data_IF_928812514770
#
_entry.id   IF_928812514770
#
_cell.length_a   1.000
_cell.length_b   1.000
_cell.length_c   1.000
_cell.angle_alpha   90.00
_cell.angle_beta   90.00
_cell.angle_gamma   90.00
#
_symmetry.space_group_name_H-M   'P 1'
#
loop_
_entity.id
_entity.type
_entity.pdbx_description
1 polymer ?
#
# COMPACT_ATOMS: atom_id res chain seq x y z
N UNK A 1 -9.41 2.52 -35.26
CA UNK A 1 -8.99 3.33 -35.00
C UNK A 1 -7.46 3.49 -33.78
N UNK A 2 -6.63 3.97 -33.55
CA UNK A 2 -5.78 3.72 -31.88
C UNK A 2 -6.56 4.85 -31.03
N UNK A 3 -6.51 3.89 -30.00
CA UNK A 3 -7.19 5.19 -28.66
C UNK A 3 -6.51 4.79 -27.76
N UNK A 4 -6.53 6.16 -26.75
CA UNK A 4 -5.82 5.99 -25.46
C UNK A 4 -7.03 5.77 -24.36
N UNK A 5 -6.73 4.60 -23.89
CA UNK A 5 -8.21 4.01 -22.71
C UNK A 5 -7.26 4.34 -21.53
N UNK A 6 -8.32 4.31 -20.67
CA UNK A 6 -8.49 4.56 -19.24
C UNK A 6 -8.80 3.97 -18.52
N UNK A 7 -8.47 2.58 -18.00
CA UNK A 7 -8.76 1.54 -17.20
C UNK A 7 -8.85 2.06 -15.81
N UNK A 8 -10.08 2.34 -15.39
CA UNK A 8 -10.65 2.54 -14.02
C UNK A 8 -10.76 1.10 -13.04
N UNK A 9 -9.84 0.73 -12.31
CA UNK A 9 -9.43 -1.08 -11.76
C UNK A 9 -9.39 -0.97 -10.21
N UNK A 10 -9.95 -2.04 -9.50
CA UNK A 10 -9.37 -2.10 -8.40
C UNK A 10 -8.65 -3.24 -8.49
N UNK A 11 -8.07 -3.65 -7.57
CA UNK A 11 -7.20 -5.46 -7.45
C UNK A 11 -6.52 -5.92 -6.20
N UNK A 12 -6.45 -7.27 -5.93
CA UNK A 12 -6.97 -7.81 -4.87
C UNK A 12 -5.02 -8.23 -4.98
N UNK A 13 -4.22 -7.30 -4.27
CA UNK A 13 -2.54 -7.08 -4.30
C UNK A 13 -2.17 -8.73 -4.07
N UNK A 14 -2.89 -9.55 -3.48
CA UNK A 14 -2.16 -10.78 -2.71
C UNK A 14 -1.39 -11.52 -3.45
N UNK A 15 -1.69 -11.88 -4.64
CA UNK A 15 -0.89 -12.52 -5.75
C UNK A 15 -0.25 -11.95 -6.79
N UNK A 16 -0.28 -11.22 -6.56
CA UNK A 16 1.03 -9.94 -7.29
C UNK A 16 2.14 -9.64 -6.80
N UNK A 17 2.86 -9.79 -7.35
CA UNK A 17 4.46 -8.76 -7.29
C UNK A 17 4.63 -7.66 -7.89
N UNK A 18 3.49 -6.58 -7.07
CA UNK A 18 3.49 -5.58 -7.60
C UNK A 18 2.33 -4.74 -8.71
N UNK A 19 2.25 -3.97 -9.43
CA UNK A 19 1.41 -3.53 -10.35
C UNK A 19 2.23 -3.34 -11.46
N UNK A 20 3.63 -2.67 -11.65
CA UNK A 20 4.41 -2.42 -13.01
C UNK A 20 4.44 -3.32 -13.65
N UNK A 21 4.64 -3.65 -14.83
CA UNK A 21 4.64 -4.81 -15.86
C UNK A 21 6.18 -5.35 -15.53
N UNK A 22 6.10 -6.33 -15.22
CA UNK A 22 7.28 -7.40 -15.78
C UNK A 22 7.16 -8.57 -16.67
N UNK A 23 7.83 -9.58 -17.35
CA UNK A 23 7.74 -10.74 -17.92
C UNK A 23 7.79 -11.96 -17.22
N UNK A 24 8.89 -12.12 -16.10
CA UNK A 24 9.11 -13.28 -15.39
C UNK A 24 7.69 -13.28 -13.87
N UNK A 25 7.41 -12.14 -13.54
CA UNK A 25 6.26 -12.22 -12.17
C UNK A 25 5.48 -11.77 -12.52
N UNK A 26 4.41 -12.14 -12.21
CA UNK A 26 2.91 -11.81 -12.41
C UNK A 26 2.32 -10.11 -11.63
N UNK A 27 2.25 -9.41 -12.31
CA UNK A 27 1.95 -8.13 -12.27
C UNK A 27 0.35 -7.97 -12.66
N UNK A 28 0.00 -7.13 -11.69
CA UNK A 28 -1.58 -6.41 -12.55
C UNK A 28 -1.10 -5.82 -13.99
N UNK A 29 -0.17 -5.53 -14.20
CA UNK A 29 -0.20 -4.64 -15.59
C UNK A 29 0.25 -5.38 -16.36
N UNK A 30 1.09 -7.04 -16.22
CA UNK A 30 0.89 -7.88 -17.20
C UNK A 30 -0.57 -8.46 -17.16
N UNK A 31 -1.03 -8.73 -16.68
CA UNK A 31 -2.79 -9.96 -16.83
C UNK A 31 -3.52 -8.63 -17.27
N UNK A 32 -3.27 -7.41 -16.86
CA UNK A 32 -4.66 -6.33 -17.83
C UNK A 32 -3.87 -6.26 -19.49
N UNK A 33 -2.51 -6.11 -20.07
CA UNK A 33 -2.01 -6.62 -21.10
C UNK A 33 -2.46 -8.27 -21.71
N UNK A 34 -2.67 -9.02 -20.73
CA UNK A 34 -2.51 -10.56 -21.51
C UNK A 34 -4.42 -10.36 -21.91
N UNK A 35 -5.15 -10.07 -20.70
CA UNK A 35 -7.24 -9.62 -20.93
C UNK A 35 -6.89 -8.79 -22.26
N UNK A 36 -6.31 -7.46 -22.85
CA UNK A 36 -6.37 -6.85 -23.75
C UNK A 36 -5.85 -7.45 -25.32
N UNK A 37 -4.85 -8.75 -24.95
CA UNK A 37 -4.64 -9.25 -26.05
C UNK A 37 -5.83 -10.54 -26.80
N UNK A 38 -6.30 -11.22 -25.12
CA UNK A 38 -7.04 -12.23 -25.48
C UNK A 38 -8.65 -11.43 -26.09
N UNK A 39 -8.80 -9.99 -26.10
CA UNK A 39 -10.01 -9.68 -26.45
C UNK A 39 -9.64 -9.23 -28.22
N UNK A 40 -8.55 -9.05 -28.51
CA UNK A 40 -8.02 -8.72 -29.84
C UNK A 40 -7.77 -7.12 -30.19
N UNK A 41 -7.79 -6.45 -28.84
CA UNK A 41 -7.74 -5.19 -28.47
C UNK A 41 -6.43 -4.98 -28.98
N UNK A 42 -5.31 -5.68 -28.64
CA UNK A 42 -3.98 -4.86 -28.89
C UNK A 42 -3.48 -6.26 -29.79
N UNK A 43 -2.63 -5.92 -30.48
CA UNK A 43 -1.67 -7.45 -31.22
C UNK A 43 -0.69 -7.73 -30.38
N UNK A 44 -0.37 -9.04 -30.88
CA UNK A 44 0.97 -10.15 -30.02
C UNK A 44 2.17 -9.16 -30.61
N UNK A 45 2.49 -8.51 -30.97
CA UNK A 45 3.82 -7.77 -30.81
C UNK A 45 3.71 -6.41 -30.58
N UNK A 46 2.80 -6.09 -29.59
CA UNK A 46 2.41 -4.71 -28.70
C UNK A 46 2.38 -5.21 -27.91
N UNK A 47 1.82 -6.85 -27.27
CA UNK A 47 1.47 -7.23 -25.63
C UNK A 47 2.98 -7.79 -25.55
N UNK A 48 3.61 -8.18 -26.11
CA UNK A 48 5.21 -8.20 -25.96
C UNK A 48 6.27 -7.37 -25.57
N UNK A 49 6.04 -6.28 -25.94
CA UNK A 49 6.58 -4.70 -25.08
C UNK A 49 5.30 -3.55 -24.80
N UNK A 50 5.85 -3.88 -23.25
CA UNK A 50 5.21 -2.62 -22.81
C UNK A 50 5.29 -1.19 -23.36
N UNK A 51 6.02 -1.22 -23.88
CA UNK A 51 6.53 0.43 -24.52
C UNK A 51 5.66 0.71 -25.45
N UNK A 52 5.06 -0.53 -26.31
CA UNK A 52 4.32 -0.02 -27.27
C UNK A 52 2.71 0.23 -26.95
N UNK A 53 2.63 -0.30 -25.87
CA UNK A 53 1.09 -0.26 -25.12
C UNK A 53 0.80 0.79 -24.85
N UNK A 54 2.16 1.67 -24.05
CA UNK A 54 2.45 2.78 -24.14
C UNK A 54 1.47 2.90 -22.25
N UNK A 55 1.43 1.77 -21.57
CA UNK A 55 1.14 1.13 -20.24
C UNK A 55 1.40 2.05 -19.18
N UNK A 56 0.67 3.22 -18.80
CA UNK A 56 0.84 3.88 -17.47
C UNK A 56 -0.20 3.71 -16.47
N UNK A 57 0.32 3.75 -15.18
CA UNK A 57 -0.69 3.95 -14.09
C UNK A 57 -0.71 5.35 -12.71
N UNK A 58 -1.66 5.88 -12.18
CA UNK A 58 -1.82 7.10 -11.31
C UNK A 58 -1.12 6.51 -10.39
N UNK A 59 -0.79 5.75 -9.66
CA UNK A 59 0.06 5.11 -8.69
C UNK A 59 0.83 3.81 -8.85
N UNK A 60 1.89 3.31 -8.77
CA UNK A 60 2.50 2.12 -8.46
C UNK A 60 2.21 1.73 -7.10
N UNK A 61 2.50 0.35 -6.91
CA UNK A 61 2.30 -0.60 -5.62
C UNK A 61 3.16 -1.11 -5.69
N UNK A 62 3.45 -1.84 -4.45
CA UNK A 62 4.95 -3.08 -4.13
C UNK A 62 4.27 -4.44 -4.13
N UNK A 63 5.03 -5.47 -4.52
CA UNK A 63 4.87 -6.67 -3.90
C UNK A 63 3.56 -6.68 -2.70
N UNK A 64 2.35 -7.54 -2.85
CA UNK A 64 1.33 -7.56 -1.67
C UNK A 64 0.54 -6.41 -1.58
N UNK A 65 0.56 -5.06 -2.32
CA UNK A 65 -0.67 -4.53 -1.99
C UNK A 65 -1.83 -4.30 -2.65
N UNK A 66 -2.67 -3.72 -2.25
CA UNK A 66 -3.84 -3.71 -3.19
C UNK A 66 -4.22 -2.46 -3.70
N UNK A 67 -5.38 -2.46 -4.20
CA UNK A 67 -6.01 -1.26 -4.55
C UNK A 67 -7.33 -1.44 -5.10
N UNK A 68 -8.03 -0.26 -4.06
CA UNK A 68 -9.62 -0.25 -4.47
C UNK A 68 -10.11 0.52 -5.83
N UNK A 69 -8.99 1.93 -6.36
CA UNK A 69 -8.96 2.58 -7.52
C UNK A 69 -8.03 2.40 -7.21
N UNK A 70 -7.18 2.63 -8.69
CA UNK A 70 -6.04 2.92 -9.44
C UNK A 70 -6.78 3.55 -11.09
N UNK A 71 -5.70 3.66 -11.96
CA UNK A 71 -6.20 4.68 -13.25
C UNK A 71 -5.07 3.78 -14.02
N UNK A 72 -5.48 2.85 -14.79
CA UNK A 72 -4.32 2.56 -15.94
C UNK A 72 -4.58 2.92 -17.26
N UNK A 73 -3.79 3.49 -17.93
CA UNK A 73 -4.12 3.96 -19.30
C UNK A 73 -3.19 3.10 -20.17
N UNK A 74 -3.72 2.88 -21.02
CA UNK A 74 -3.35 1.87 -22.70
C UNK A 74 -3.53 2.79 -23.67
N UNK A 75 -3.05 2.01 -24.86
CA UNK A 75 -3.10 2.08 -26.35
C UNK A 75 -4.23 1.16 -26.78
N UNK A 76 -4.93 0.93 -27.38
CA UNK A 76 -5.97 -0.10 -27.90
C UNK A 76 -6.13 0.25 -29.17
N UNK A 77 -6.38 -0.52 -30.38
CA UNK A 77 -6.78 -0.85 -31.42
C UNK A 77 -7.91 -1.04 -31.57
N UNK A 78 -9.09 -0.72 -30.80
CA UNK A 78 -10.84 -0.69 -30.69
C UNK A 78 -11.30 0.59 -30.10
N UNK A 79 -12.61 0.74 -30.58
CA UNK A 79 -13.66 1.99 -29.64
C UNK A 79 -13.88 1.12 -28.39
N UNK A 80 -14.36 1.94 -27.73
CA UNK A 80 -14.58 1.83 -26.31
C UNK A 80 -16.10 1.42 -26.21
N UNK A 81 -16.72 0.59 -26.46
CA UNK A 81 -18.15 -0.01 -26.28
C UNK A 81 -18.75 -0.62 -25.64
N UNK A 82 -20.15 -1.08 -24.80
CA UNK A 82 -20.06 -1.43 -23.53
C UNK A 82 -20.10 -3.13 -23.83
N UNK A 83 -19.50 -3.55 -25.07
CA UNK A 83 -19.39 -5.22 -25.26
C UNK A 83 -17.73 -5.32 -24.45
N UNK A 84 -17.21 -4.39 -24.81
CA UNK A 84 -15.76 -4.77 -24.76
C UNK A 84 -15.38 -4.07 -23.32
N UNK A 85 -16.24 -3.30 -22.62
CA UNK A 85 -16.39 -2.99 -21.27
C UNK A 85 -16.37 -4.28 -20.31
N UNK A 86 -17.89 -5.13 -20.79
CA UNK A 86 -17.84 -6.06 -20.08
C UNK A 86 -17.18 -7.23 -20.36
N UNK A 87 -16.94 -7.99 -21.98
CA UNK A 87 -16.02 -8.53 -22.06
C UNK A 87 -14.69 -8.50 -20.83
N UNK A 88 -13.82 -7.52 -21.26
CA UNK A 88 -13.19 -6.89 -19.89
C UNK A 88 -12.97 -7.12 -18.86
N UNK A 89 -14.22 -6.81 -18.54
CA UNK A 89 -14.91 -6.95 -16.88
C UNK A 89 -14.85 -8.48 -16.34
N UNK A 90 -15.28 -9.31 -17.35
CA UNK A 90 -15.25 -10.76 -17.11
C UNK A 90 -13.81 -11.32 -16.96
N UNK A 91 -13.06 -11.11 -17.73
CA UNK A 91 -11.60 -11.38 -18.05
C UNK A 91 -11.31 -10.86 -17.02
N UNK A 92 -10.93 -9.70 -16.48
CA UNK A 92 -10.01 -9.12 -15.78
C UNK A 92 -10.67 -9.69 -14.36
N UNK A 93 -11.45 -10.06 -13.57
CA UNK A 93 -12.72 -10.64 -12.55
C UNK A 93 -12.50 -11.81 -12.16
N UNK A 94 -11.36 -12.55 -13.48
CA UNK A 94 -10.91 -14.19 -13.36
C UNK A 94 -9.37 -13.73 -12.60
N UNK A 95 -9.07 -13.16 -13.20
CA UNK A 95 -8.11 -11.73 -12.24
C UNK A 95 -7.46 -11.67 -11.11
N UNK A 96 -8.76 -11.65 -10.19
CA UNK A 96 -9.24 -10.75 -9.13
C UNK A 96 -8.67 -9.10 -9.45
N UNK A 97 -8.80 -8.49 -10.55
CA UNK A 97 -8.79 -7.45 -10.83
C UNK A 97 -10.71 -6.96 -11.22
N UNK A 98 -10.82 -6.12 -10.09
CA UNK A 98 -12.09 -5.26 -10.82
C UNK A 98 -11.88 -4.60 -11.85
N UNK A 99 -12.47 -4.16 -12.92
CA UNK A 99 -12.99 -3.32 -14.10
C UNK A 99 -14.14 -2.28 -13.36
N UNK A 100 -14.05 -0.92 -12.76
CA UNK A 100 -15.39 -0.13 -12.60
C UNK A 100 -15.60 -0.19 -14.35
N UNK A 101 -15.31 0.71 -15.04
CA UNK A 101 -15.08 1.32 -16.25
C UNK A 101 -13.91 1.81 -17.24
N UNK A 102 -13.67 2.02 -18.52
CA UNK A 102 -13.36 2.54 -19.08
C UNK A 102 -13.30 3.89 -19.66
N UNK A 103 -12.79 5.03 -19.47
CA UNK A 103 -12.99 6.48 -20.33
C UNK A 103 -11.86 6.14 -21.40
N UNK A 104 -12.34 7.54 -22.25
CA UNK A 104 -11.26 7.86 -23.10
C UNK A 104 -10.38 9.19 -22.57
N UNK A 105 -8.89 8.91 -22.93
CA UNK A 105 -8.08 9.64 -22.40
C UNK A 105 -7.78 10.29 -23.71
N UNK A 106 -7.30 11.68 -23.39
CA UNK A 106 -6.34 12.57 -24.46
C UNK A 106 -5.50 11.76 -24.71
N UNK A 107 -4.39 12.16 -25.53
CA UNK A 107 -3.35 11.53 -26.30
C UNK A 107 -2.16 11.68 -25.27
N UNK A 108 -2.01 13.22 -24.55
CA UNK A 108 -1.05 13.79 -23.81
C UNK A 108 -1.53 13.47 -21.82
N UNK A 109 -2.35 12.22 -21.97
CA UNK A 109 -2.75 12.57 -20.57
C UNK A 109 -1.61 11.22 -20.36
N UNK A 110 -0.96 11.59 -18.26
CA UNK A 110 -0.37 10.87 -17.93
C UNK A 110 -0.95 10.53 -16.74
N UNK A 111 -1.64 9.43 -16.66
CA UNK A 111 -2.21 9.26 -15.04
C UNK A 111 -1.61 9.85 -14.05
N UNK A 112 0.03 9.59 -13.19
CA UNK A 112 0.56 10.02 -12.46
C UNK A 112 0.94 11.20 -12.44
N UNK A 113 0.67 11.80 -13.75
CA UNK A 113 1.01 13.67 -13.46
C UNK A 113 -0.27 14.24 -13.33
N UNK A 114 -1.22 13.49 -13.94
CA UNK A 114 -2.68 13.90 -13.71
C UNK A 114 -3.36 13.54 -12.17
N UNK A 115 -2.85 12.95 -11.78
CA UNK A 115 -3.17 12.93 -10.06
C UNK A 115 -2.17 13.70 -8.99
N UNK A 116 -3.73 14.24 -8.72
CA UNK A 116 -2.85 15.63 -7.57
C UNK A 116 -2.73 14.99 -6.06
N UNK A 117 -3.37 14.48 -5.74
CA UNK A 117 -2.90 13.38 -4.62
C UNK A 117 -3.95 11.85 -4.27
N UNK A 118 -2.96 11.17 -3.45
CA UNK A 118 -3.26 9.59 -3.20
C UNK A 118 -3.54 9.50 -1.57
N UNK A 119 -4.58 8.69 -1.59
CA UNK A 119 -5.48 8.30 -0.38
C UNK A 119 -4.85 6.91 -0.46
N UNK A 120 -4.38 6.55 0.75
CA UNK A 120 -4.16 5.27 1.05
C UNK A 120 -4.63 4.59 2.42
N UNK A 121 -5.22 3.35 3.17
CA UNK A 121 -5.45 2.53 4.08
C UNK A 121 -4.16 1.72 4.72
N UNK A 122 -4.26 1.80 5.46
CA UNK A 122 -3.26 0.53 6.28
C UNK A 122 -3.85 -0.20 7.53
N UNK A 123 -3.98 -0.92 7.83
CA UNK A 123 -5.01 -1.98 8.57
C UNK A 123 -3.74 -2.38 9.84
N UNK A 124 -3.86 -1.78 11.19
CA UNK A 124 -2.96 -1.97 12.21
C UNK A 124 -3.75 -2.63 13.16
N UNK A 125 -3.52 -3.97 13.39
CA UNK A 125 -3.77 -4.92 14.47
C UNK A 125 -3.42 -3.84 15.92
N UNK A 126 -4.49 -3.67 16.82
CA UNK A 126 -4.35 -2.65 17.96
C UNK A 126 -3.20 -3.40 19.14
N UNK A 127 -2.70 -4.75 19.00
CA UNK A 127 -2.26 -5.38 19.93
C UNK A 127 -0.52 -4.49 19.68
N UNK A 128 -0.34 -4.60 18.77
CA UNK A 128 0.89 -3.95 17.87
C UNK A 128 1.36 -2.51 18.74
N UNK A 129 0.16 -1.88 19.02
CA UNK A 129 0.26 -0.68 19.84
C UNK A 129 0.22 -0.81 21.56
N UNK A 130 -0.09 -1.87 22.00
CA UNK A 130 0.49 -1.98 23.62
C UNK A 130 1.46 -1.52 23.54
N UNK A 131 1.80 -1.40 25.19
CA UNK A 131 3.35 -0.27 26.07
C UNK A 131 3.47 -1.81 25.79
N UNK A 132 5.06 -1.75 25.69
CA UNK A 132 6.36 -3.24 25.34
C UNK A 132 7.11 -2.45 26.33
N UNK A 133 8.10 -3.57 26.60
CA UNK A 133 9.74 -2.97 26.84
C UNK A 133 10.57 -3.66 26.30
N UNK A 134 11.48 -3.11 25.24
CA UNK A 134 12.28 -3.38 24.19
C UNK A 134 13.08 -4.42 24.80
N UNK A 135 14.46 -4.10 25.77
CA UNK A 135 15.23 -4.90 26.40
C UNK A 135 14.76 -6.14 26.92
N UNK A 136 13.73 -5.85 27.60
CA UNK A 136 12.62 -7.63 28.03
C UNK A 136 12.41 -8.18 26.62
N UNK A 137 11.98 -7.63 25.74
CA UNK A 137 11.26 -8.63 24.85
C UNK A 137 12.20 -9.34 24.00
N UNK A 138 13.57 -8.05 23.58
CA UNK A 138 14.76 -8.71 23.30
C UNK A 138 15.47 -9.88 23.84
N UNK A 139 15.23 -9.53 25.18
CA UNK A 139 16.04 -11.11 25.45
C UNK A 139 15.19 -12.55 25.78
N UNK A 140 13.95 -12.55 25.49
CA UNK A 140 12.58 -13.54 25.36
C UNK A 140 13.08 -13.69 24.12
N UNK A 141 13.09 -13.03 23.12
CA UNK A 141 13.30 -13.61 21.64
C UNK A 141 14.98 -14.26 21.69
N UNK A 142 16.11 -13.77 22.38
CA UNK A 142 17.39 -14.74 22.61
C UNK A 142 17.22 -16.00 23.32
N UNK A 143 16.40 -15.88 24.17
CA UNK A 143 16.09 -16.99 24.88
C UNK A 143 15.40 -18.00 23.89
N UNK A 144 14.99 -17.90 22.83
CA UNK A 144 13.98 -18.78 22.03
C UNK A 144 14.80 -19.05 20.88
N UNK A 145 15.52 -18.26 20.13
CA UNK A 145 16.74 -18.35 19.05
C UNK A 145 17.85 -18.55 19.41
N UNK A 146 18.56 -18.23 20.36
CA UNK A 146 19.77 -18.12 20.33
C UNK A 146 20.21 -17.16 19.93
N UNK A 147 22.10 -16.57 20.55
CA UNK A 147 22.72 -15.64 20.29
C UNK A 147 22.90 -15.23 18.76
N UNK A 148 23.00 -16.39 17.54
CA UNK A 148 23.22 -15.79 16.14
C UNK A 148 22.27 -17.11 15.56
N UNK A 149 21.84 -15.81 14.79
CA UNK A 149 20.56 -16.52 13.70
C UNK A 149 21.19 -17.27 12.21
N UNK A 150 20.60 -18.35 12.33
CA UNK A 150 21.12 -18.85 10.96
C UNK A 150 20.30 -18.26 9.71
N UNK A 151 20.70 -17.42 9.20
CA UNK A 151 19.84 -16.47 7.79
C UNK A 151 19.13 -17.63 6.91
N UNK A 152 19.11 -18.62 6.98
CA UNK A 152 18.69 -19.89 6.44
C UNK A 152 17.46 -20.09 6.90
N UNK A 153 16.94 -20.20 7.88
CA UNK A 153 16.34 -20.54 8.58
C UNK A 153 14.74 -19.51 8.86
N UNK A 154 13.90 -20.14 8.73
CA UNK A 154 12.51 -19.18 8.79
C UNK A 154 11.84 -19.82 9.63
N UNK A 155 11.94 -18.87 10.77
CA UNK A 155 10.81 -18.15 11.77
C UNK A 155 9.74 -18.86 11.72
N UNK A 156 9.72 -20.16 12.33
CA UNK A 156 8.13 -21.03 12.89
C UNK A 156 7.25 -19.55 14.10
N UNK A 157 6.21 -19.36 13.27
CA UNK A 157 5.34 -18.43 13.58
C UNK A 157 3.93 -19.45 14.12
N UNK A 158 3.87 -20.20 15.21
CA UNK A 158 3.05 -21.32 15.40
C UNK A 158 1.19 -20.53 15.86
N UNK A 159 0.49 -21.01 15.16
CA UNK A 159 -1.10 -20.89 15.34
C UNK A 159 -1.48 -20.15 16.63
N UNK A 160 -1.19 -20.22 17.91
CA UNK A 160 -1.32 -20.47 18.94
C UNK A 160 -0.44 -18.76 19.43
N UNK A 161 0.13 -18.69 18.80
CA UNK A 161 0.55 -17.07 19.09
C UNK A 161 -0.31 -16.22 18.12
N UNK A 162 -1.11 -16.60 17.48
CA UNK A 162 -2.14 -15.49 16.63
C UNK A 162 -3.31 -16.02 17.73
N UNK A 163 -3.74 -16.83 18.33
CA UNK A 163 -5.05 -17.06 19.43
C UNK A 163 -4.86 -16.42 20.29
N UNK A 164 -3.39 -15.36 20.86
CA UNK A 164 -3.16 -14.96 21.94
C UNK A 164 -3.47 -13.36 21.67
N UNK A 165 -3.93 -13.10 20.24
CA UNK A 165 -4.42 -11.71 19.78
C UNK A 165 -6.11 -11.93 19.70
N UNK A 166 -6.63 -13.12 19.93
CA UNK A 166 -8.12 -13.26 20.19
C UNK A 166 -9.07 -12.37 21.94
N UNK A 167 -9.62 -11.68 21.36
CA UNK A 167 -9.94 -10.77 22.58
C UNK A 167 -9.15 -9.24 22.89
N UNK A 168 -8.22 -9.51 22.68
CA UNK A 168 -7.38 -8.74 22.86
C UNK A 168 -8.20 -7.10 22.50
N UNK A 169 -7.94 -5.96 23.46
CA UNK A 169 -8.95 -4.72 22.93
C UNK A 169 -7.65 -3.31 24.00
N UNK A 170 -6.92 -2.92 22.80
CA UNK A 170 -6.39 -2.12 23.13
C UNK A 170 -7.04 -0.80 24.22
N UNK A 171 -6.05 0.27 25.01
CA UNK A 171 -6.59 1.12 25.90
C UNK A 171 -6.42 2.29 24.75
N UNK A 172 -7.54 3.09 25.34
CA UNK A 172 -7.31 4.54 24.82
C UNK A 172 -6.54 5.38 25.46
N UNK A 173 -5.56 4.85 25.92
CA UNK A 173 -3.72 5.32 25.71
C UNK A 173 -3.19 5.03 24.28
N UNK A 174 -3.27 4.04 24.25
CA UNK A 174 -2.68 3.63 23.32
C UNK A 174 -3.13 3.83 21.87
N UNK A 175 -4.44 4.23 21.50
CA UNK A 175 -4.94 4.82 20.44
C UNK A 175 -4.59 5.63 20.50
N UNK A 176 -4.57 7.34 21.53
CA UNK A 176 -4.34 8.42 21.21
C UNK A 176 -2.75 8.68 21.25
N UNK A 177 -1.74 7.86 21.76
CA UNK A 177 -0.70 7.98 21.25
C UNK A 177 -0.21 7.81 20.34
N UNK A 178 -0.78 6.84 19.64
CA UNK A 178 -0.73 6.60 18.07
C UNK A 178 -1.29 7.53 17.47
N UNK A 179 -2.12 7.94 17.39
CA UNK A 179 -2.89 9.02 16.48
C UNK A 179 -2.21 10.09 16.44
N UNK A 180 -1.35 10.75 17.83
CA UNK A 180 -1.09 11.67 17.95
C UNK A 180 0.53 11.62 16.94
N UNK A 181 1.47 10.53 17.24
CA UNK A 181 2.74 10.19 16.55
C UNK A 181 1.97 10.14 15.28
N UNK A 182 1.64 9.94 14.76
CA UNK A 182 1.20 10.01 13.20
C UNK A 182 0.49 10.89 12.38
N UNK A 183 -0.16 12.02 13.32
CA UNK A 183 -0.10 13.47 13.38
C UNK A 183 1.23 14.28 12.73
N UNK A 184 2.13 13.98 13.54
CA UNK A 184 3.54 14.64 13.37
C UNK A 184 3.72 14.67 11.87
N UNK A 185 3.14 13.47 11.23
CA UNK A 185 3.83 13.21 9.55
C UNK A 185 3.13 14.05 8.83
N UNK A 186 2.05 15.27 9.05
CA UNK A 186 1.37 16.26 8.39
C UNK A 186 2.74 17.17 7.78
N UNK A 187 2.56 17.43 6.67
CA UNK A 187 2.83 18.93 5.85
C UNK A 187 4.28 18.34 5.66
N UNK A 188 4.68 19.44 4.87
CA UNK A 188 6.09 18.90 3.97
C UNK A 188 7.43 18.76 5.08
N UNK A 189 7.88 17.39 4.81
CA UNK A 189 9.12 17.30 5.32
C UNK A 189 10.01 16.31 4.53
N UNK A 190 11.36 16.35 4.76
CA UNK A 190 12.16 15.33 4.14
C UNK A 190 11.82 13.51 4.34
N UNK A 191 11.23 12.48 3.44
CA UNK A 191 11.39 11.39 3.92
C UNK A 191 12.40 10.61 3.29
N UNK A 192 13.47 10.73 3.33
CA UNK A 192 14.74 10.41 2.84
C UNK A 192 15.52 8.86 3.68
N UNK A 193 15.01 8.98 5.09
CA UNK A 193 15.04 7.66 5.75
C UNK A 193 13.78 6.60 5.31
N UNK A 194 12.49 6.99 4.94
CA UNK A 194 12.08 6.70 4.97
C UNK A 194 11.35 5.77 3.30
N UNK A 195 12.60 5.66 2.66
CA UNK A 195 12.38 4.95 1.38
C UNK A 195 13.83 4.01 1.28
N UNK A 196 13.84 3.84 0.10
CA UNK A 196 15.05 3.13 -0.33
C UNK A 196 15.96 4.07 -1.19
N UNK A 197 17.50 4.37 -0.74
CA UNK A 197 18.52 5.32 -1.63
C UNK A 197 17.78 5.03 -2.65
N UNK A 198 18.00 6.68 -3.75
CA UNK A 198 17.74 6.66 -5.39
C UNK A 198 16.54 7.50 -5.89
N UNK A 199 15.81 8.42 -5.05
CA UNK A 199 14.85 9.79 -5.94
C UNK A 199 15.65 10.84 -6.71
N UNK A 200 15.09 10.30 -8.19
CA UNK A 200 15.63 11.25 -9.12
C UNK A 200 14.44 12.76 -8.75
N UNK A 201 13.83 12.56 -7.98
CA UNK A 201 12.47 13.90 -7.80
C UNK A 201 13.25 14.66 -6.42
N UNK A 202 14.39 14.08 -5.69
CA UNK A 202 14.43 14.24 -4.34
C UNK A 202 12.76 13.68 -3.74
N UNK A 203 13.41 13.30 -2.06
CA UNK A 203 13.04 12.91 -1.03
C UNK A 203 12.22 13.64 0.41
N UNK A 204 11.71 14.93 -0.24
CA UNK A 204 10.29 15.88 0.53
C UNK A 204 9.04 15.30 -0.67
N UNK A 205 8.36 15.01 0.48
CA UNK A 205 7.15 15.00 0.52
C UNK A 205 5.92 15.43 1.26
N UNK A 206 4.71 15.81 0.41
CA UNK A 206 3.81 16.58 0.94
C UNK A 206 2.65 15.40 1.72
N UNK A 207 2.39 15.62 2.95
CA UNK A 207 1.50 14.73 3.80
C UNK A 207 0.27 15.57 3.86
N UNK A 208 -0.71 15.62 3.11
CA UNK A 208 -2.48 16.34 3.24
C UNK A 208 -2.87 15.92 4.88
N UNK A 209 -3.20 14.77 5.23
CA UNK A 209 -3.70 14.01 6.35
C UNK A 209 -3.36 12.86 6.60
N UNK A 210 -3.22 12.70 8.35
CA UNK A 210 -3.43 11.49 8.50
C UNK A 210 -4.91 10.93 9.46
N UNK A 211 -5.59 10.28 9.45
CA UNK A 211 -6.84 9.93 10.10
C UNK A 211 -6.75 8.46 10.64
N UNK A 212 -6.57 8.53 12.04
CA UNK A 212 -7.10 7.52 12.39
C UNK A 212 -8.55 6.78 12.87
N UNK A 213 -8.99 5.67 12.48
CA UNK A 213 -10.42 5.12 12.85
C UNK A 213 -10.32 4.88 14.27
N UNK A 214 -11.50 5.09 14.34
CA UNK A 214 -12.49 4.25 15.85
C UNK A 214 -11.60 2.66 15.57
N UNK A 215 -11.32 2.24 16.62
CA UNK A 215 -10.89 0.40 16.83
C UNK A 215 -12.35 -0.12 16.14
N UNK A 216 -12.16 -1.61 15.17
CA UNK A 216 -12.92 -1.89 15.02
C UNK A 216 -13.01 -3.85 15.03
N UNK A 217 -13.68 -4.70 15.67
CA UNK A 217 -13.36 -6.34 15.99
C UNK A 217 -13.39 -6.55 14.04
N UNK A 218 -12.20 -7.31 14.12
CA UNK A 218 -12.54 -8.33 12.55
C UNK A 218 -11.95 -9.89 13.30
N UNK A 219 -12.50 -11.20 12.76
CA UNK A 219 -12.18 -12.14 13.10
C UNK A 219 -11.44 -12.48 15.02
N UNK A 220 -12.56 -11.76 15.65
CA UNK A 220 -12.01 -11.10 17.49
C UNK A 220 -10.66 -10.56 17.51
N UNK A 221 -10.22 -10.46 16.11
CA UNK A 221 -8.62 -9.27 16.36
C UNK A 221 -9.28 -7.86 15.96
N UNK A 222 -8.85 -6.88 17.17
CA UNK A 222 -9.10 -5.52 17.41
C UNK A 222 -7.69 -4.65 16.27
N UNK A 223 -8.74 -4.02 15.34
CA UNK A 223 -7.85 -3.04 14.52
C UNK A 223 -8.06 -1.83 14.66
N UNK A 224 -7.28 -0.63 13.83
CA UNK A 224 -7.65 0.74 13.67
C UNK A 224 -6.54 0.67 11.92
N UNK A 225 -7.84 1.47 11.15
CA UNK A 225 -7.58 1.87 10.06
C UNK A 225 -6.97 3.22 10.07
N UNK A 226 -5.74 3.42 9.75
CA UNK A 226 -4.87 4.47 9.09
C UNK A 226 -5.31 4.92 7.82
N UNK A 227 -6.10 6.13 7.67
CA UNK A 227 -6.04 6.95 6.27
C UNK A 227 -5.44 7.55 5.97
N UNK A 228 -4.43 7.89 4.85
CA UNK A 228 -3.32 8.63 4.74
C UNK A 228 -3.35 9.75 3.38
N UNK A 229 -3.35 10.65 3.35
CA UNK A 229 -3.86 11.55 2.07
C UNK A 229 -2.33 12.20 1.87
N UNK A 230 -1.86 12.00 0.73
CA UNK A 230 -0.20 12.93 0.33
C UNK A 230 -0.32 12.97 -0.85
N UNK A 231 0.24 14.12 -1.53
CA UNK A 231 0.62 14.51 -3.11
C UNK A 231 1.13 13.42 -3.49
N UNK A 232 2.12 12.89 -3.16
CA UNK A 232 2.72 11.73 -3.80
C UNK A 232 3.75 11.22 -2.19
N UNK A 233 4.01 9.56 -2.73
CA UNK A 233 4.48 8.84 -1.84
C UNK A 233 6.01 8.30 -2.59
N UNK A 234 6.96 8.26 -2.06
CA UNK A 234 8.13 7.55 -2.23
C UNK A 234 8.23 5.90 -2.10
N UNK A 235 9.18 4.71 -2.31
CA UNK A 235 9.21 3.35 -2.36
C UNK A 235 8.69 2.96 -1.17
N UNK A 236 8.35 2.30 -0.53
CA UNK A 236 8.26 1.49 1.30
C UNK A 236 7.85 3.07 1.92
N UNK A 237 7.54 3.93 1.48
CA UNK A 237 7.17 5.48 2.16
C UNK A 237 6.17 5.45 3.11
N UNK A 238 4.90 4.78 2.99
CA UNK A 238 4.13 4.40 4.25
C UNK A 238 4.33 3.22 4.85
N UNK A 239 4.66 2.07 4.26
CA UNK A 239 5.13 1.35 5.30
C UNK A 239 5.66 1.35 6.35
N UNK A 240 6.76 2.18 6.34
CA UNK A 240 8.23 2.73 7.19
C UNK A 240 7.85 3.52 8.08
N UNK A 241 6.77 4.64 7.54
CA UNK A 241 6.33 5.21 8.42
C UNK A 241 5.18 4.62 9.55
N UNK A 242 4.28 4.02 8.85
CA UNK A 242 3.58 2.93 9.87
C UNK A 242 4.29 2.11 10.84
N UNK A 243 5.31 1.24 10.37
CA UNK A 243 6.07 0.40 11.06
C UNK A 243 6.99 1.52 12.59
N UNK A 244 7.11 2.77 11.88
CA UNK A 244 8.07 3.78 12.78
C UNK A 244 6.59 3.73 13.61
N UNK A 245 5.94 4.23 13.55
CA UNK A 245 5.09 5.23 13.93
C UNK A 245 4.37 3.81 15.87
N UNK A 246 4.38 2.84 14.94
CA UNK A 246 3.86 1.50 15.61
C UNK A 246 5.24 1.30 16.85
N UNK A 247 6.53 1.03 16.44
CA UNK A 247 7.68 1.21 17.29
C UNK A 247 7.65 2.22 18.29
N UNK A 248 7.24 3.72 18.05
CA UNK A 248 7.25 4.37 19.05
C UNK A 248 6.22 4.55 19.65
N UNK A 249 4.93 4.01 19.29
CA UNK A 249 3.77 4.08 19.92
C UNK A 249 4.21 2.51 21.63
N UNK A 250 4.98 1.32 20.68
CA UNK A 250 5.09 0.60 21.50
C UNK A 250 6.23 1.03 22.74
N UNK A 251 7.30 1.47 21.97
CA UNK A 251 8.74 1.24 22.91
C UNK A 251 9.28 3.11 23.36
N UNK A 252 8.91 4.03 22.94
CA UNK A 252 9.31 5.54 23.37
C UNK A 252 8.32 6.46 23.02
N UNK A 253 7.59 6.01 23.55
CA UNK A 253 6.24 7.01 24.04
C UNK A 253 6.59 8.35 24.94
N UNK A 254 7.81 8.41 25.22
CA UNK A 254 7.86 9.36 26.39
C UNK A 254 9.37 10.24 25.49
N UNK A 255 9.58 10.22 24.54
CA UNK A 255 10.80 10.76 23.74
C UNK A 255 10.66 10.81 22.17
N UNK A 256 9.24 10.59 21.52
CA UNK A 256 8.44 10.51 20.28
C UNK A 256 9.32 12.15 19.77
N UNK A 257 9.52 12.90 20.38
CA UNK A 257 9.68 14.27 19.98
C UNK A 257 11.11 14.08 19.25
N UNK A 258 11.73 13.94 19.85
CA UNK A 258 13.47 13.30 19.47
C UNK A 258 13.77 12.53 18.72
N UNK A 259 12.86 11.31 18.97
CA UNK A 259 13.05 10.55 17.84
C UNK A 259 12.30 10.79 16.09
N UNK A 260 11.70 11.94 16.10
CA UNK A 260 10.99 11.94 14.94
C UNK A 260 12.23 12.99 14.36
N UNK A 261 12.55 14.07 15.50
CA UNK A 261 14.26 14.72 14.87
C UNK A 261 14.85 13.98 14.39
N UNK A 262 15.47 13.02 15.06
CA UNK A 262 16.82 12.09 14.85
C UNK A 262 16.16 11.38 13.42
N UNK A 263 15.20 11.03 12.98
CA UNK A 263 14.86 10.25 11.40
C UNK A 263 14.47 11.11 10.45
N UNK A 264 14.33 12.60 10.78
CA UNK A 264 13.93 13.42 9.82
C UNK A 264 15.20 14.42 9.45
N UNK A 265 16.08 13.90 10.77
CA UNK A 265 17.79 14.63 10.30
C UNK A 265 18.50 14.34 9.15
N UNK A 266 19.47 14.76 9.38
CA UNK A 266 20.09 14.65 7.54
C UNK A 266 20.99 13.57 7.60
N UNK A 267 20.76 12.76 8.73
CA UNK A 267 21.23 11.73 9.26
C UNK A 267 21.18 10.46 8.40
N UNK A 268 21.43 9.10 7.67
CA UNK A 268 20.86 7.91 7.04
C UNK A 268 20.80 6.99 8.31
N UNK A 269 19.28 7.18 8.83
CA UNK A 269 18.93 6.13 9.82
C UNK A 269 17.75 5.27 9.42
N UNK A 270 18.55 4.16 9.60
CA UNK A 270 17.33 2.85 9.11
C UNK A 270 16.42 2.77 9.76
N UNK A 271 15.43 3.31 8.73
CA UNK A 271 13.54 2.76 9.46
C UNK A 271 13.27 1.50 8.96
N UNK A 272 12.92 0.50 9.78
CA UNK A 272 12.16 -0.86 8.94
C UNK A 272 11.25 -0.93 8.69
N UNK A 273 10.80 -1.58 7.71
CA UNK A 273 9.47 -1.52 6.97
C UNK A 273 8.51 -2.76 7.09
N UNK A 274 7.44 -1.70 7.89
CA UNK A 274 6.06 -2.98 7.91
C UNK A 274 5.47 -3.76 7.27
N UNK A 275 4.68 -4.88 6.78
CA UNK A 275 4.37 -5.84 5.72
C UNK A 275 3.25 -4.92 4.81
N UNK A 276 3.23 -5.64 3.85
CA UNK A 276 2.55 -5.31 2.31
C UNK A 276 1.12 -5.64 2.68
N UNK A 277 0.52 -6.56 3.24
CA UNK A 277 -0.62 -7.18 3.68
C UNK A 277 -1.50 -6.07 3.59
N UNK A 278 -0.97 -5.43 4.47
CA UNK A 278 -2.16 -4.64 5.26
C UNK A 278 -2.32 -3.01 4.36
N UNK A 279 -1.42 -2.50 3.18
CA UNK A 279 -1.85 -1.38 3.15
C UNK A 279 -2.53 -1.92 1.48
N UNK A 280 -3.39 -0.45 1.20
CA UNK A 280 -4.05 -0.53 -0.11
C UNK A 280 -3.92 0.56 -0.66
N UNK A 281 -3.92 1.05 -1.69
CA UNK A 281 -4.20 1.98 -2.79
C UNK A 281 -5.82 2.70 -2.49
N UNK A 282 -6.16 3.92 -1.99
CA UNK A 282 -7.72 3.37 -1.30
C UNK A 282 -8.08 4.52 -2.95
N UNK A 283 -7.41 5.77 -3.35
CA UNK A 283 -8.14 6.27 -4.33
C UNK A 283 -6.97 7.04 -4.70
N UNK A 284 -6.20 7.79 -6.03
CA UNK A 284 -6.11 8.77 -6.22
C UNK A 284 -6.91 9.93 -6.89
N UNK A 285 -6.91 11.35 -6.61
CA UNK A 285 -7.39 12.07 -7.07
C UNK A 285 -6.80 13.08 -7.99
N UNK A 286 -7.46 13.12 -9.25
CA UNK A 286 -6.98 13.46 -10.26
C UNK A 286 -7.83 15.34 -10.95
N UNK A 287 -6.87 15.84 -11.51
CA UNK A 287 -7.12 17.04 -12.33
C UNK A 287 -8.90 16.56 -13.28
N UNK A 288 -9.40 17.53 -13.30
CA UNK A 288 -10.51 16.93 -14.38
C UNK A 288 -10.06 16.87 -15.23
N UNK A 289 -10.59 15.75 -16.29
CA UNK A 289 -10.27 15.69 -17.47
C UNK A 289 -10.75 16.79 -18.89
N UNK A 290 -10.25 17.25 -19.69
CA UNK A 290 -10.53 18.29 -20.32
C UNK A 290 -11.07 17.52 -21.70
N UNK A 291 -12.17 17.57 -22.18
CA UNK A 291 -12.74 17.03 -23.52
C UNK A 291 -12.27 18.28 -24.73
N UNK A 292 -12.19 17.74 -25.95
CA UNK A 292 -12.45 18.03 -27.29
C UNK A 292 -13.42 19.10 -27.50
N UNK A 293 -13.98 19.58 -27.51
CA UNK A 293 -15.57 20.49 -26.97
C UNK A 293 -15.35 21.23 -26.02
N UNK A 294 -14.41 20.95 -25.27
CA UNK A 294 -14.21 22.29 -24.08
C UNK A 294 -14.79 21.88 -22.95
N UNK A 295 -15.68 20.92 -22.56
CA UNK A 295 -16.11 20.22 -21.54
C UNK A 295 -14.94 20.05 -20.50
N UNK A 296 -15.14 19.51 -19.26
CA UNK A 296 -14.62 18.82 -18.36
C UNK A 296 -15.55 17.75 -17.42
N UNK A 297 -14.79 16.80 -17.30
CA UNK A 297 -15.33 15.54 -16.67
C UNK A 297 -14.28 15.03 -15.40
N UNK A 298 -15.16 14.52 -14.45
CA UNK A 298 -14.28 13.71 -12.95
C UNK A 298 -13.44 12.40 -13.85
N UNK A 299 -12.77 12.18 -13.78
CA UNK A 299 -11.75 10.64 -13.50
C UNK A 299 -12.09 10.27 -11.98
N UNK A 300 -12.58 9.34 -12.07
CA UNK A 300 -13.32 8.94 -10.65
C UNK A 300 -14.30 7.73 -11.15
N UNK A 301 -14.52 6.75 -9.68
CA UNK A 301 -16.03 5.87 -9.73
C UNK A 301 -16.45 6.14 -8.38
N UNK A 302 -17.90 6.06 -8.38
CA UNK A 302 -19.22 5.84 -7.62
C UNK A 302 -18.72 5.61 -6.18
N UNK A 303 -18.09 6.27 -5.22
CA UNK A 303 -17.57 5.61 -4.24
C UNK A 303 -17.92 4.90 -3.26
N UNK A 304 -19.98 4.84 -3.48
CA UNK A 304 -20.07 3.49 -2.78
C UNK A 304 -20.02 2.39 -3.38
N UNK A 305 -19.51 2.29 -4.50
CA UNK A 305 -19.37 0.79 -5.82
C UNK A 305 -17.76 0.13 -5.01
N UNK A 306 -16.95 1.58 -4.91
CA UNK A 306 -15.83 1.24 -4.73
C UNK A 306 -15.59 0.49 -3.14
N UNK A 307 -16.13 1.52 -2.32
CA UNK A 307 -16.06 0.83 -0.95
C UNK A 307 -16.84 -0.68 -0.36
N UNK A 308 -18.25 -0.85 -1.49
CA UNK A 308 -18.56 -1.94 -1.85
C UNK A 308 -16.97 -3.47 -2.16
N UNK A 309 -16.65 -3.12 -2.92
CA UNK A 309 -15.62 -3.51 -3.53
C UNK A 309 -14.27 -4.00 -2.35
N UNK A 310 -14.11 -2.81 -1.58
CA UNK A 310 -13.05 -2.86 -0.31
C UNK A 310 -13.34 -3.63 0.58
N UNK A 311 -14.87 -3.95 0.74
CA UNK A 311 -15.36 -4.86 2.10
C UNK A 311 -15.52 -6.24 1.23
N UNK A 312 -15.97 -6.41 0.48
CA UNK A 312 -16.07 -7.66 0.05
C UNK A 312 -14.63 -8.47 -0.79
N UNK A 313 -13.90 -7.30 -1.17
CA UNK A 313 -12.66 -8.42 -2.34
C UNK A 313 -11.86 -8.21 -1.30
N UNK A 314 -10.92 -6.76 -0.84
CA UNK A 314 -9.96 -6.27 -0.38
C UNK A 314 -9.29 -6.79 1.19
N UNK A 315 -10.60 -6.53 2.42
CA UNK A 315 -10.89 -6.23 3.52
C UNK A 315 -10.99 -8.14 3.84
N UNK A 316 -11.39 -8.59 3.43
CA UNK A 316 -11.44 -10.09 3.72
C UNK A 316 -9.57 -10.97 3.40
N UNK A 317 -9.00 -10.21 2.66
CA UNK A 317 -7.63 -10.40 2.13
C UNK A 317 -7.04 -10.13 3.20
N UNK A 318 -6.74 -8.72 3.29
CA UNK A 318 -6.26 -8.29 4.37
C UNK A 318 -6.35 -8.84 6.17
N UNK A 319 -7.77 -9.13 6.12
CA UNK A 319 -8.12 -9.45 7.43
C UNK A 319 -8.15 -11.47 7.71
N UNK A 320 -6.64 -12.36 6.68
CA UNK A 320 -6.55 -13.11 6.76
C UNK A 320 -5.70 -13.48 8.00
N UNK A 321 -6.46 -14.62 8.91
CA UNK A 321 -5.08 -15.33 10.10
C UNK A 321 -3.30 -14.83 9.92
N UNK A 322 -3.03 -15.19 8.46
CA UNK A 322 -1.79 -15.80 7.95
C UNK A 322 -0.93 -14.34 8.08
N UNK A 323 -1.98 -13.39 7.68
CA UNK A 323 -0.78 -11.94 7.51
C UNK A 323 -0.79 -11.80 8.81
N UNK A 324 -1.14 -11.46 10.17
CA UNK A 324 -0.57 -11.47 11.54
C UNK A 324 0.90 -11.79 11.52
N UNK A 325 1.00 -13.00 11.00
CA UNK A 325 3.13 -13.08 11.00
C UNK A 325 3.51 -12.05 10.27
N UNK A 326 2.94 -11.39 9.52
CA UNK A 326 3.68 -10.61 8.90
C UNK A 326 4.45 -9.29 9.67
N UNK A 327 3.82 -8.79 11.13
CA UNK A 327 3.83 -7.94 11.67
C UNK A 327 4.54 -8.53 13.17
N UNK A 328 4.48 -10.06 13.49
CA UNK A 328 5.11 -10.39 14.59
C UNK A 328 6.43 -10.47 13.61
N UNK A 329 6.51 -10.87 12.62
CA UNK A 329 8.40 -11.20 11.72
C UNK A 329 8.65 -9.52 11.74
N UNK A 330 8.26 -8.89 11.33
CA UNK A 330 8.62 -7.48 11.35
C UNK A 330 9.41 -7.32 12.84
N UNK A 331 8.15 -7.18 14.61
CA UNK A 331 8.25 -6.52 15.35
C UNK A 331 9.70 -7.52 15.97
N UNK A 332 9.76 -8.87 15.57
CA UNK A 332 10.63 -9.91 15.59
C UNK A 332 12.18 -9.53 14.84
N UNK A 333 12.28 -8.93 14.02
CA UNK A 333 13.20 -8.57 13.34
C UNK A 333 13.95 -7.20 13.63
N UNK A 334 13.03 -6.42 14.15
CA UNK A 334 13.47 -5.16 14.63
C UNK A 334 14.26 -5.28 15.96
N UNK A 335 13.95 -6.59 17.02
CA UNK A 335 14.34 -7.02 17.77
C UNK A 335 15.58 -7.61 17.98
N UNK A 336 16.35 -8.69 16.65
CA UNK A 336 16.64 -9.12 16.15
C UNK A 336 18.05 -8.34 16.36
N UNK A 337 17.58 -6.69 14.94
CA UNK A 337 18.45 -6.32 14.48
C UNK A 337 18.51 -4.81 15.52
N UNK A 338 18.97 -4.82 17.06
CA UNK A 338 18.33 -3.89 18.00
C UNK A 338 19.52 -2.58 17.55
N UNK A 339 20.66 -3.37 17.17
CA UNK A 339 22.04 -2.27 17.04
C UNK A 339 22.02 -1.44 15.81
N UNK A 340 20.80 -1.78 14.86
CA UNK A 340 20.20 -0.74 13.69
C UNK A 340 19.16 -0.14 14.45
N UNK A 341 18.61 -0.43 15.90
CA UNK A 341 16.60 0.20 15.76
C UNK A 341 17.55 1.73 16.72
N UNK A 342 18.26 2.87 16.31
CA UNK A 342 19.07 3.44 16.87
C UNK A 342 18.12 4.69 17.38
N UNK A 343 16.92 4.68 16.97
CA UNK A 343 15.77 5.40 18.03
C UNK A 343 14.85 4.63 18.74
N UNK A 344 14.87 3.95 18.64
CA UNK A 344 14.12 2.83 20.30
C UNK A 344 15.00 2.84 21.10
N UNK A 345 16.17 2.87 21.74
CA UNK A 345 17.01 3.29 22.99
C UNK A 345 16.61 4.59 23.65
#
# INVERSE_FOLDING_TARGET
MKVRAGLLVGYDGSKYHGLQFNKELDTVEKEIIGCLLEMEVISQRNADDPKKVHIKSSSRTDKGVHAALNLVSVKIEADITPELISGLRTLLSRKEIHLYDIIRLTKSTIPSKQAVFRAYEYIVPTFFLAKGDFDKEVEVLRQKDGECRDGRVTRDYPSDMIDSLVGYTSSEDDLRVFEAILQKYTGTKDFHNFTKLNSEKGTKRYIKSVIVSDPYVNNGIEYVRVSITGQSFLLHQIRKMMLFGILLCRYSRDSVESKFDMVFSKENIHVPKGPSEYLLLDKPTFHRLRRGDGTTEDIGVDDAAREEYKRNAIYPRIHQRKNLIGFFACLDSVRFHRENMVFIG
#
